data_IF_870637946280
#
_entry.id   IF_870637946280
#
_cell.length_a   1.000
_cell.length_b   1.000
_cell.length_c   1.000
_cell.angle_alpha   90.00
_cell.angle_beta   90.00
_cell.angle_gamma   90.00
#
_symmetry.space_group_name_H-M   'P 1'
#
loop_
_entity.id
_entity.type
_entity.pdbx_description
1 polymer ?
#
# COMPACT_ATOMS: atom_id res chain seq x y z
N UNK A 1 -19.40 40.05 16.42
CA UNK A 1 -18.84 38.70 16.66
C UNK A 1 -19.90 37.74 16.51
N UNK A 2 -19.69 36.63 15.98
CA UNK A 2 -20.44 35.54 15.19
C UNK A 2 -21.13 35.74 13.85
N UNK A 3 -19.99 35.79 12.80
CA UNK A 3 -20.35 34.89 11.61
C UNK A 3 -20.34 33.10 11.83
N UNK A 4 -21.61 32.95 12.14
CA UNK A 4 -22.14 31.21 11.96
C UNK A 4 -21.72 30.74 11.03
N UNK A 5 -20.32 30.18 10.68
CA UNK A 5 -19.68 29.19 9.71
C UNK A 5 -20.72 28.03 9.47
N UNK A 6 -22.03 27.86 8.53
CA UNK A 6 -22.47 26.86 7.83
C UNK A 6 -21.81 26.82 6.64
N UNK A 7 -20.57 26.12 7.03
CA UNK A 7 -19.67 25.15 5.56
C UNK A 7 -20.21 23.57 6.13
N UNK A 8 -22.25 23.68 5.16
CA UNK A 8 -22.83 22.44 5.29
C UNK A 8 -21.86 21.43 4.47
N UNK A 9 -21.16 20.61 5.20
CA UNK A 9 -21.71 18.78 4.74
C UNK A 9 -22.10 18.58 3.13
N UNK A 10 -21.74 18.88 2.13
CA UNK A 10 -21.63 17.70 0.91
C UNK A 10 -20.63 16.37 1.52
N UNK A 11 -21.42 15.91 2.58
CA UNK A 11 -20.52 14.71 2.51
C UNK A 11 -21.59 14.06 1.92
N UNK A 12 -22.38 13.62 0.51
CA UNK A 12 -22.53 12.25 -0.10
C UNK A 12 -22.23 12.41 -1.83
N UNK A 13 -22.05 11.43 -2.38
CA UNK A 13 -22.50 10.15 -3.25
C UNK A 13 -22.16 9.75 -4.29
N UNK A 14 -22.12 8.37 -3.69
CA UNK A 14 -21.91 7.27 -4.72
C UNK A 14 -20.79 7.28 -5.89
N UNK A 15 -20.13 6.22 -5.66
CA UNK A 15 -20.33 4.77 -5.68
C UNK A 15 -19.99 3.74 -6.88
N UNK A 16 -18.51 3.43 -7.31
CA UNK A 16 -18.51 3.08 -8.23
C UNK A 16 -17.85 1.51 -7.23
N UNK A 17 -18.70 0.55 -7.10
CA UNK A 17 -18.91 -1.07 -6.50
C UNK A 17 -17.24 -1.06 -7.33
N UNK A 18 -16.49 -2.25 -6.52
CA UNK A 18 -16.39 -3.52 -7.50
C UNK A 18 -15.23 -4.23 -6.93
N UNK A 19 -14.40 -4.54 -5.64
CA UNK A 19 -13.84 -5.57 -5.37
C UNK A 19 -12.56 -4.82 -5.28
N UNK A 20 -12.07 -4.68 -4.01
CA UNK A 20 -10.35 -4.64 -3.62
C UNK A 20 -10.01 -5.42 -3.68
N UNK A 21 -10.09 -6.86 -4.76
CA UNK A 21 -9.04 -7.44 -4.65
C UNK A 21 -7.57 -7.21 -4.18
N UNK A 22 -7.82 -7.81 -2.51
CA UNK A 22 -6.47 -7.26 -1.75
C UNK A 22 -5.27 -7.62 -2.52
N UNK A 23 -4.48 -6.64 -3.22
CA UNK A 23 -3.72 -7.22 -4.37
C UNK A 23 -2.29 -7.02 -3.43
N UNK A 24 -1.97 -8.19 -2.98
CA UNK A 24 -0.32 -7.88 -2.49
C UNK A 24 0.80 -7.61 -4.02
N UNK A 25 1.96 -7.16 -3.57
CA UNK A 25 2.70 -6.71 -4.21
C UNK A 25 4.12 -7.80 -3.55
N UNK A 26 4.80 -8.05 -4.84
CA UNK A 26 6.14 -8.62 -4.45
C UNK A 26 7.43 -7.50 -5.10
N UNK A 27 8.11 -7.14 -3.84
CA UNK A 27 9.25 -6.03 -3.56
C UNK A 27 10.55 -7.01 -3.54
N UNK A 28 11.12 -6.92 -4.96
CA UNK A 28 12.52 -7.66 -5.62
C UNK A 28 13.42 -6.73 -4.99
N UNK A 29 14.70 -7.21 -3.77
CA UNK A 29 15.61 -6.31 -4.30
C UNK A 29 16.86 -6.76 -4.69
N UNK A 30 17.62 -5.98 -5.24
CA UNK A 30 18.97 -5.95 -5.76
C UNK A 30 19.70 -7.47 -5.57
N UNK A 31 19.59 -7.99 -3.79
CA UNK A 31 20.60 -8.76 -3.59
C UNK A 31 20.07 -10.06 -3.11
N UNK A 32 18.65 -10.14 -4.18
CA UNK A 32 17.89 -10.98 -4.06
C UNK A 32 16.94 -11.44 -3.55
N UNK A 33 16.58 -10.39 -2.16
CA UNK A 33 15.25 -11.11 -1.56
C UNK A 33 14.25 -10.27 -1.86
N UNK A 34 13.02 -10.64 -1.36
CA UNK A 34 11.54 -10.77 -2.18
C UNK A 34 10.73 -10.58 -1.03
N UNK A 35 10.14 -9.29 -0.38
CA UNK A 35 9.01 -9.07 0.55
C UNK A 35 7.61 -9.25 -0.03
N UNK A 36 6.50 -9.88 0.32
CA UNK A 36 5.20 -9.52 0.37
C UNK A 36 4.47 -8.43 0.93
N UNK A 37 4.22 -7.78 0.51
CA UNK A 37 3.30 -6.70 1.15
C UNK A 37 1.77 -6.32 1.07
N UNK A 38 0.59 -6.02 1.28
CA UNK A 38 -0.53 -5.68 0.84
C UNK A 38 -0.37 -4.12 0.57
N UNK A 39 0.74 -3.48 0.65
CA UNK A 39 0.50 -2.11 0.57
C UNK A 39 2.05 -1.30 0.79
N UNK A 40 2.44 -0.23 -0.28
CA UNK A 40 3.43 0.12 -0.39
C UNK A 40 3.70 1.47 -0.73
N UNK A 41 4.30 2.30 -0.26
CA UNK A 41 4.42 3.65 -1.03
C UNK A 41 5.69 4.32 -0.98
N UNK A 42 5.92 5.46 -1.52
CA UNK A 42 7.66 5.86 -2.42
C UNK A 42 7.10 7.17 -1.22
N UNK A 43 8.59 7.78 -0.36
CA UNK A 43 8.28 8.85 0.01
C UNK A 43 10.23 9.52 0.15
N UNK A 44 10.22 10.27 -0.52
CA UNK A 44 11.52 11.09 -1.50
C UNK A 44 12.16 9.20 -2.18
N UNK A 45 13.13 9.57 -2.10
CA UNK A 45 14.20 8.62 -2.28
C UNK A 45 13.36 6.66 -2.09
N UNK A 46 13.26 6.95 -1.06
CA UNK A 46 12.78 5.65 -0.20
C UNK A 46 11.15 5.07 -0.56
N UNK A 47 11.38 3.29 -0.53
CA UNK A 47 9.89 2.95 -0.71
C UNK A 47 9.71 1.95 0.42
N UNK A 48 8.52 2.75 1.08
CA UNK A 48 7.84 2.23 2.21
C UNK A 48 7.07 1.14 2.16
N UNK A 49 6.84 -0.22 2.78
CA UNK A 49 6.04 -1.26 2.78
C UNK A 49 5.70 -2.03 4.23
N UNK A 50 4.43 -2.19 4.17
CA UNK A 50 3.93 -2.89 5.67
C UNK A 50 4.63 -4.38 5.51
N UNK A 51 5.08 -4.79 6.63
CA UNK A 51 5.70 -6.00 6.69
C UNK A 51 4.93 -6.71 8.29
N UNK A 52 4.77 -7.67 8.48
CA UNK A 52 4.58 -8.16 10.02
C UNK A 52 5.06 -7.88 11.01
N UNK A 53 6.21 -7.06 10.93
CA UNK A 53 6.76 -6.20 11.98
C UNK A 53 6.21 -4.66 12.41
N UNK A 54 5.32 -4.79 11.44
CA UNK A 54 5.22 -3.05 11.00
C UNK A 54 5.98 -2.16 9.54
N UNK A 55 6.31 -1.00 9.35
CA UNK A 55 6.65 -0.49 8.25
C UNK A 55 8.08 -0.56 8.07
N UNK A 56 8.70 -1.26 6.88
CA UNK A 56 10.21 -1.64 6.01
C UNK A 56 10.46 -0.19 5.51
N UNK A 57 11.32 0.48 5.56
CA UNK A 57 11.72 1.86 4.70
C UNK A 57 12.79 1.06 3.90
N UNK A 58 13.04 1.64 2.59
CA UNK A 58 14.24 0.87 2.07
C UNK A 58 14.37 1.92 0.56
N UNK A 59 15.72 2.43 0.31
CA UNK A 59 16.61 3.01 -0.61
C UNK A 59 15.81 2.28 -1.67
N UNK A 60 15.00 3.31 -2.81
CA UNK A 60 14.49 2.77 -4.35
C UNK A 60 15.74 2.46 -5.29
N UNK A 61 16.73 2.62 -4.78
CA UNK A 61 18.29 2.27 -5.84
C UNK A 61 18.20 0.43 -5.04
N UNK A 62 17.96 -0.06 -4.24
CA UNK A 62 17.67 -1.24 -3.82
C UNK A 62 17.03 -2.03 -4.32
N UNK A 63 15.53 -1.24 -4.68
CA UNK A 63 14.42 -2.40 -5.42
C UNK A 63 14.92 -2.32 -6.57
N UNK A 64 15.18 -3.60 -7.30
CA UNK A 64 14.99 -4.49 -8.59
C UNK A 64 13.47 -3.62 -9.25
N UNK A 65 12.47 -4.27 -8.71
CA UNK A 65 11.28 -4.40 -9.26
C UNK A 65 9.64 -4.89 -8.34
N UNK A 66 8.84 -4.02 -8.57
CA UNK A 66 7.26 -4.29 -7.74
C UNK A 66 6.65 -4.63 -8.52
N UNK A 67 5.98 -5.98 -8.25
CA UNK A 67 5.18 -6.53 -9.27
C UNK A 67 3.95 -7.03 -8.46
N UNK A 68 2.69 -6.82 -9.16
CA UNK A 68 1.30 -6.61 -8.39
C UNK A 68 1.11 -8.36 -8.48
N UNK A 69 0.27 -9.15 -7.54
CA UNK A 69 0.10 -10.43 -7.54
C UNK A 69 -0.95 -10.50 -6.54
N UNK A 70 -1.49 -11.01 -7.53
CA UNK A 70 -3.29 -11.99 -6.57
C UNK A 70 -2.80 -12.80 -5.58
N UNK A 71 -1.57 -13.27 -5.26
CA UNK A 71 -1.24 -14.29 -4.71
C UNK A 71 -0.77 -14.08 -3.32
N UNK A 72 -2.16 -13.65 -2.79
CA UNK A 72 -1.75 -13.75 -0.71
C UNK A 72 -2.82 -15.36 -0.42
N UNK A 73 -2.90 -15.76 -1.16
CA UNK A 73 -3.17 -17.28 -0.59
C UNK A 73 -2.62 -18.27 -0.26
N UNK A 74 -0.95 -18.38 -0.29
CA UNK A 74 -0.42 -19.07 -0.62
C UNK A 74 0.67 -19.31 0.88
N UNK A 75 1.02 -18.29 1.50
CA UNK A 75 1.66 -18.49 2.89
C UNK A 75 1.50 -19.11 4.01
N UNK A 76 0.23 -18.54 3.87
CA UNK A 76 -1.06 -18.81 5.51
C UNK A 76 -1.29 -20.45 5.50
N UNK A 77 -0.75 -21.72 5.19
CA UNK A 77 -1.36 -22.92 5.24
C UNK A 77 -0.05 -23.73 5.37
N UNK A 78 0.39 -23.64 6.85
CA UNK A 78 1.50 -24.74 7.33
C UNK A 78 0.60 -25.56 8.17
#
# INVERSE_FOLDING_TARGET
MRKALIYGLVFAMYGNVLGVADAAYIIKLKNGNEYITTRYWQEGRQVFFDTYDGVFGIERTFVTKIEKTDQIVRLARR
#
